data_IF_847549847016
#
_entry.id   IF_847549847016
#
_cell.length_a   1.000
_cell.length_b   1.000
_cell.length_c   1.000
_cell.angle_alpha   90.00
_cell.angle_beta   90.00
_cell.angle_gamma   90.00
#
_symmetry.space_group_name_H-M   'P 1'
#
loop_
_entity.id
_entity.type
_entity.pdbx_description
1 polymer ?
#
# COMPACT_ATOMS: atom_id res chain seq x y z
N UNK A 1 16.13 -8.54 2.63
CA UNK A 1 15.61 -9.17 3.52
C UNK A 1 14.10 -8.82 2.96
N UNK A 2 13.30 -9.84 2.80
CA UNK A 2 12.08 -9.86 2.46
C UNK A 2 11.33 -10.53 3.97
N UNK A 3 10.34 -8.89 4.22
CA UNK A 3 9.41 -9.02 5.20
C UNK A 3 8.30 -9.58 5.02
N UNK A 4 8.02 -9.95 5.60
CA UNK A 4 6.45 -10.88 5.51
C UNK A 4 5.09 -10.09 6.17
N UNK A 5 4.67 -10.13 5.24
CA UNK A 5 3.56 -8.87 5.50
C UNK A 5 1.69 -9.53 6.12
N UNK A 6 1.12 -8.65 6.55
CA UNK A 6 -0.01 -8.95 7.05
C UNK A 6 -0.75 -7.59 6.61
N UNK A 7 -1.78 -7.86 5.58
CA UNK A 7 -3.00 -7.08 5.68
C UNK A 7 -3.95 -7.11 6.30
N UNK A 8 -3.94 -6.62 7.55
CA UNK A 8 -4.88 -6.88 8.69
C UNK A 8 -6.67 -6.69 8.69
N UNK A 9 -7.33 -5.97 7.18
CA UNK A 9 -8.56 -6.22 7.12
C UNK A 9 -8.91 -7.09 5.95
N UNK A 10 -8.23 -8.10 5.54
CA UNK A 10 -8.57 -9.18 4.53
C UNK A 10 -8.10 -10.44 5.46
N UNK A 11 -8.81 -11.09 6.13
CA UNK A 11 -8.51 -12.68 6.74
C UNK A 11 -6.82 -13.20 6.66
N UNK A 12 -6.71 -13.07 7.77
CA UNK A 12 -4.92 -14.10 7.61
C UNK A 12 -5.38 -15.17 8.24
N UNK A 13 -5.19 -16.31 7.48
CA UNK A 13 -5.20 -17.68 8.48
C UNK A 13 -3.80 -18.64 8.48
N UNK A 14 -3.37 -18.71 9.83
CA UNK A 14 -2.63 -19.85 10.52
C UNK A 14 -3.13 -20.78 10.21
N UNK A 15 -2.36 -22.08 9.78
CA UNK A 15 -2.99 -23.33 9.13
C UNK A 15 -1.67 -23.81 10.14
N UNK A 16 -2.08 -24.53 11.08
CA UNK A 16 -1.44 -26.08 11.45
C UNK A 16 -2.17 -27.44 11.21
N UNK A 17 -1.36 -28.38 10.63
CA UNK A 17 -1.72 -29.74 10.03
C UNK A 17 -0.66 -30.52 10.70
N UNK A 18 -0.83 -30.84 11.64
CA UNK A 18 0.62 -31.66 11.77
C UNK A 18 0.39 -33.25 12.01
N UNK A 19 0.87 -33.80 11.87
CA UNK A 19 0.70 -35.46 11.88
C UNK A 19 1.44 -35.87 13.37
N UNK A 20 0.01 -36.60 14.08
CA UNK A 20 0.11 -37.53 15.60
C UNK A 20 -0.75 -36.00 16.53
N UNK A 21 -0.73 -34.68 16.05
CA UNK A 21 -1.27 -33.87 16.75
C UNK A 21 -2.58 -34.41 17.64
N UNK A 22 -2.87 -34.01 18.72
CA UNK A 22 -4.18 -34.21 19.38
C UNK A 22 -5.08 -32.30 19.27
N UNK A 23 -4.16 -31.86 19.00
CA UNK A 23 -4.56 -30.06 19.26
C UNK A 23 -3.17 -29.18 18.64
N UNK A 24 -4.21 -27.88 18.68
CA UNK A 24 -2.99 -26.78 18.36
C UNK A 24 -3.29 -25.72 18.87
N UNK A 25 -1.98 -24.84 18.77
CA UNK A 25 -2.00 -23.50 19.77
C UNK A 25 -1.05 -22.56 18.87
N UNK A 26 -1.67 -21.47 18.75
CA UNK A 26 -1.17 -19.89 18.14
C UNK A 26 -1.00 -19.12 19.20
N UNK A 27 0.15 -18.85 19.59
CA UNK A 27 0.49 -17.61 20.59
C UNK A 27 1.07 -16.27 19.63
N UNK A 28 0.43 -15.16 19.43
CA UNK A 28 0.43 -14.08 19.12
C UNK A 28 1.31 -12.80 20.26
N UNK A 29 2.48 -12.22 19.35
CA UNK A 29 3.30 -11.30 20.18
C UNK A 29 3.01 -10.09 20.05
N UNK A 30 2.69 -9.36 20.17
CA UNK A 30 2.21 -8.10 19.13
C UNK A 30 2.86 -6.96 19.56
N UNK A 31 3.43 -5.96 19.04
CA UNK A 31 4.22 -4.62 19.14
C UNK A 31 4.64 -3.79 18.20
N UNK A 32 4.88 -2.70 18.54
CA UNK A 32 4.73 -1.62 17.72
C UNK A 32 6.75 -1.47 17.25
N UNK A 33 6.96 -1.13 15.75
CA UNK A 33 8.24 -0.63 15.78
C UNK A 33 9.02 -0.43 16.76
N UNK A 34 10.52 -0.94 16.93
CA UNK A 34 11.11 0.29 17.47
C UNK A 34 10.89 -0.30 19.24
N UNK A 35 10.17 -1.35 19.74
CA UNK A 35 9.74 -1.61 21.02
C UNK A 35 10.06 -3.48 20.89
N UNK A 36 10.65 -3.65 21.84
CA UNK A 36 10.85 -5.12 22.65
C UNK A 36 9.69 -6.28 22.17
N UNK A 37 9.53 -7.08 21.71
CA UNK A 37 8.41 -8.17 21.73
C UNK A 37 8.30 -8.41 23.28
N UNK A 38 6.87 -8.52 23.65
CA UNK A 38 6.27 -8.92 24.90
C UNK A 38 6.73 -10.50 25.62
N UNK A 39 7.55 -10.16 26.68
CA UNK A 39 7.57 -11.23 27.08
C UNK A 39 6.55 -12.51 27.44
N UNK A 40 5.37 -11.71 27.53
CA UNK A 40 4.04 -12.96 27.77
C UNK A 40 2.99 -12.92 26.28
N UNK A 41 2.45 -13.77 25.69
CA UNK A 41 1.40 -13.34 24.40
C UNK A 41 0.27 -12.36 24.94
N UNK A 42 0.64 -11.71 23.70
CA UNK A 42 -0.76 -11.04 23.57
C UNK A 42 -2.05 -12.10 23.32
N UNK A 43 -2.18 -12.52 22.76
CA UNK A 43 -3.32 -13.46 22.77
C UNK A 43 -2.70 -14.72 22.19
N UNK A 44 -3.67 -15.95 23.45
CA UNK A 44 -3.42 -17.36 22.83
C UNK A 44 -4.71 -18.24 22.15
N UNK A 45 -4.24 -18.29 21.28
CA UNK A 45 -5.43 -19.34 20.42
C UNK A 45 -5.49 -20.92 20.50
N UNK A 46 -6.38 -21.10 21.15
CA UNK A 46 -6.35 -23.27 20.80
C UNK A 46 -7.00 -23.57 20.98
N UNK A 47 -7.09 -25.06 19.99
CA UNK A 47 -8.52 -26.01 20.00
C UNK A 47 -7.77 -27.10 19.51
N UNK A 48 -8.75 -28.10 20.02
CA UNK A 48 -8.18 -29.66 19.28
C UNK A 48 -8.75 -29.99 18.42
N UNK A 49 -8.30 -30.94 17.80
CA UNK A 49 -8.92 -31.26 16.64
C UNK A 49 -10.01 -32.27 16.61
N UNK A 50 -10.87 -32.22 15.63
CA UNK A 50 -11.77 -32.83 15.41
C UNK A 50 -12.07 -34.91 15.83
N UNK A 51 -10.81 -34.82 15.14
CA UNK A 51 -10.51 -36.40 15.27
C UNK A 51 -8.62 -36.39 14.83
N UNK A 52 -8.03 -37.76 14.73
CA UNK A 52 -7.16 -38.23 14.65
C UNK A 52 -6.32 -38.44 12.76
N UNK A 53 -7.41 -38.61 12.41
CA UNK A 53 -7.55 -38.22 10.61
C UNK A 53 -7.86 -37.76 10.09
N UNK A 54 -8.46 -36.22 11.12
CA UNK A 54 -8.24 -34.77 10.75
C UNK A 54 -8.06 -33.56 11.65
N UNK A 55 -6.50 -33.73 11.32
CA UNK A 55 -5.65 -33.01 12.27
C UNK A 55 -5.79 -31.33 11.99
N UNK A 56 -6.45 -31.00 10.38
CA UNK A 56 -6.64 -29.47 10.19
C UNK A 56 -6.85 -28.53 10.90
N UNK A 57 -6.89 -27.33 12.01
CA UNK A 57 -6.38 -26.12 12.22
C UNK A 57 -6.43 -24.84 12.10
N UNK A 58 -7.54 -24.21 11.67
CA UNK A 58 -6.87 -22.54 10.88
C UNK A 58 -7.18 -21.88 12.16
N UNK A 59 -6.76 -20.73 12.21
CA UNK A 59 -6.90 -19.17 13.23
C UNK A 59 -6.97 -18.33 12.03
N UNK A 60 -8.03 -17.46 12.02
CA UNK A 60 -8.12 -16.09 12.00
C UNK A 60 -7.06 -15.28 12.80
N UNK A 61 -6.25 -14.28 12.23
CA UNK A 61 -5.49 -13.80 13.60
C UNK A 61 -5.74 -11.95 13.34
N UNK A 62 -5.99 -11.87 11.74
CA UNK A 62 -6.54 -10.70 11.05
C UNK A 62 -7.01 -9.62 12.37
N UNK A 63 -8.34 -9.77 13.01
CA UNK A 63 -8.94 -9.10 13.95
C UNK A 63 -8.17 -8.82 14.91
N UNK A 64 -7.26 -9.74 15.87
CA UNK A 64 -6.71 -9.28 17.13
C UNK A 64 -5.38 -8.40 16.60
N UNK A 65 -4.35 -8.63 15.11
CA UNK A 65 -4.07 -7.50 14.69
C UNK A 65 -4.47 -5.80 14.31
N UNK A 66 -5.65 -5.82 13.81
CA UNK A 66 -6.65 -4.69 13.83
C UNK A 66 -6.78 -3.75 14.84
N UNK A 67 -7.15 -4.49 15.81
CA UNK A 67 -7.68 -3.64 16.95
C UNK A 67 -6.03 -2.80 17.76
N UNK A 68 -4.63 -3.19 17.00
CA UNK A 68 -3.38 -2.68 17.91
C UNK A 68 -3.12 -1.15 16.82
N UNK A 69 -3.97 -1.43 15.70
CA UNK A 69 -3.51 -0.48 14.49
C UNK A 69 -4.52 0.39 14.43
N UNK A 70 -4.00 2.05 14.68
CA UNK A 70 -4.28 3.14 14.92
C UNK A 70 -3.89 4.44 13.66
N UNK A 71 -5.19 4.95 13.43
CA UNK A 71 -5.15 6.35 12.37
C UNK A 71 -5.14 7.27 12.87
N UNK A 72 -4.96 7.82 13.94
CA UNK A 72 -5.38 8.62 14.70
C UNK A 72 -5.00 10.51 14.05
N UNK A 73 -3.67 10.70 13.90
CA UNK A 73 -3.30 11.90 13.09
C UNK A 73 -2.75 11.78 11.79
N UNK A 74 -3.06 12.19 10.95
CA UNK A 74 -2.02 12.06 9.35
C UNK A 74 -0.87 12.88 9.75
N UNK A 75 0.31 12.35 9.92
CA UNK A 75 1.93 13.31 9.51
C UNK A 75 2.10 13.87 8.69
N UNK A 76 2.19 14.24 8.33
CA UNK A 76 2.94 15.31 6.63
C UNK A 76 4.27 15.41 6.97
N UNK A 77 5.08 14.85 6.74
CA UNK A 77 6.64 15.25 6.49
C UNK A 77 6.76 16.05 5.73
N UNK A 78 7.08 17.44 5.38
CA UNK A 78 7.64 18.17 5.21
C UNK A 78 9.01 18.72 4.96
N UNK A 79 9.50 18.01 6.15
CA UNK A 79 11.18 18.60 6.80
C UNK A 79 12.32 17.56 6.65
N UNK A 80 11.91 16.54 6.90
CA UNK A 80 13.54 15.39 7.23
C UNK A 80 13.52 14.66 6.26
N UNK A 81 14.75 14.27 4.99
CA UNK A 81 14.96 13.43 4.37
C UNK A 81 15.00 11.86 4.87
N UNK A 82 14.71 11.12 4.89
CA UNK A 82 13.67 9.52 5.46
C UNK A 82 13.38 9.93 6.98
N UNK A 83 12.57 10.56 6.65
CA UNK A 83 11.37 10.52 8.20
C UNK A 83 10.68 9.16 8.49
N UNK A 84 11.05 9.01 9.64
CA UNK A 84 10.44 7.93 9.90
C UNK A 84 8.82 7.90 10.04
N UNK A 85 8.23 6.70 9.85
CA UNK A 85 6.57 6.40 9.77
C UNK A 85 6.19 6.56 11.40
N UNK A 86 5.25 6.79 11.93
CA UNK A 86 4.47 6.82 13.27
C UNK A 86 4.58 5.77 13.89
N UNK A 87 4.56 5.34 14.91
CA UNK A 87 4.76 4.19 15.97
C UNK A 87 3.32 3.27 15.45
N UNK A 88 2.06 4.08 15.40
CA UNK A 88 0.62 3.31 15.67
C UNK A 88 0.10 3.05 14.27
N UNK A 89 0.76 2.90 12.96
CA UNK A 89 0.37 3.07 12.11
C UNK A 89 0.50 1.50 11.65
N UNK A 90 1.11 0.85 11.89
CA UNK A 90 1.79 -0.74 12.20
C UNK A 90 2.12 -1.39 13.01
N UNK A 91 1.80 -2.76 13.37
CA UNK A 91 2.76 -3.49 14.05
C UNK A 91 3.40 -4.50 13.67
N UNK A 92 4.35 -4.89 14.33
CA UNK A 92 4.98 -5.94 14.51
C UNK A 92 4.36 -7.26 15.12
N UNK A 93 3.96 -8.72 14.66
CA UNK A 93 3.91 -9.62 15.21
C UNK A 93 4.52 -10.94 15.27
N UNK A 94 4.79 -11.43 16.46
CA UNK A 94 5.72 -12.61 16.13
C UNK A 94 4.32 -14.00 16.48
N UNK A 95 4.12 -14.67 15.38
CA UNK A 95 3.81 -15.45 15.69
C UNK A 95 4.16 -17.27 16.12
N UNK A 96 3.67 -17.76 17.14
CA UNK A 96 4.12 -19.44 17.50
C UNK A 96 3.53 -20.02 17.38
N UNK A 97 3.86 -21.08 16.01
CA UNK A 97 2.75 -22.13 16.59
C UNK A 97 3.50 -23.82 17.20
N UNK A 98 2.08 -24.07 17.70
CA UNK A 98 2.71 -25.26 19.08
C UNK A 98 1.87 -26.30 18.29
N UNK A 99 2.34 -27.44 17.83
CA UNK A 99 1.22 -28.73 18.09
C UNK A 99 1.07 -29.46 19.80
N UNK A 100 0.03 -30.05 19.70
CA UNK A 100 -0.07 -31.18 21.46
C UNK A 100 0.06 -32.02 20.83
N UNK A 101 0.89 -32.64 21.96
CA UNK A 101 1.48 -34.64 21.52
C UNK A 101 1.36 -34.87 23.39
N UNK A 102 0.54 -35.91 23.25
CA UNK A 102 0.50 -36.19 24.43
C UNK A 102 0.06 -35.51 25.90
N UNK A 103 -0.55 -34.48 25.42
CA UNK A 103 -0.83 -33.36 26.58
C UNK A 103 0.48 -32.12 26.62
N UNK A 104 1.51 -32.20 25.91
CA UNK A 104 2.40 -31.01 25.96
C UNK A 104 2.52 -30.36 24.58
N UNK A 105 2.23 -29.16 24.51
CA UNK A 105 2.73 -28.58 22.91
C UNK A 105 3.98 -28.13 22.94
N UNK A 106 4.13 -28.54 21.66
CA UNK A 106 5.59 -28.81 21.25
C UNK A 106 5.42 -27.77 19.88
N UNK A 107 6.87 -26.47 20.28
CA UNK A 107 7.20 -25.72 19.34
C UNK A 107 7.10 -26.30 17.69
N UNK A 108 6.66 -25.62 16.65
CA UNK A 108 6.55 -25.63 15.47
C UNK A 108 7.82 -24.49 14.92
N UNK A 109 7.42 -23.37 14.78
CA UNK A 109 8.35 -22.21 14.90
C UNK A 109 7.93 -21.66 15.45
N UNK A 110 8.45 -20.18 14.72
CA UNK A 110 8.23 -18.59 15.03
C UNK A 110 8.22 -17.82 13.59
N UNK A 111 7.62 -17.34 13.18
CA UNK A 111 7.48 -16.17 12.12
C UNK A 111 7.11 -14.58 12.67
N UNK A 112 7.55 -14.08 11.91
CA UNK A 112 7.49 -12.30 12.48
C UNK A 112 6.78 -12.11 11.32
N UNK A 113 5.94 -11.16 11.54
CA UNK A 113 5.12 -10.25 10.35
C UNK A 113 4.74 -9.01 10.17
N UNK A 114 5.04 -8.25 9.82
CA UNK A 114 4.41 -6.71 9.48
C UNK A 114 3.07 -6.48 9.16
N UNK A 115 1.94 -5.89 10.07
CA UNK A 115 0.55 -6.10 9.59
C UNK A 115 0.37 -4.47 9.67
N UNK A 116 -0.43 -4.41 8.80
CA UNK A 116 -0.94 -3.00 8.07
C UNK A 116 -2.67 -3.14 8.30
N UNK A 117 -3.03 -1.69 8.49
CA UNK A 117 -4.55 -1.35 8.06
C UNK A 117 -5.13 -1.38 6.79
N UNK A 118 -4.38 -2.12 5.60
CA UNK A 118 -5.06 -2.67 4.48
C UNK A 118 -5.40 -3.86 3.85
N UNK A 119 -6.20 -3.62 3.05
CA UNK A 119 -6.91 -4.66 2.70
C UNK A 119 -6.71 -5.26 1.01
N UNK A 120 -6.78 -6.55 0.15
CA UNK A 120 -7.00 -6.93 -0.93
C UNK A 120 -8.38 -6.75 -1.49
N UNK A 121 -8.81 -6.98 -2.75
CA UNK A 121 -9.72 -7.34 -3.39
C UNK A 121 -10.15 -8.67 -3.46
N UNK A 122 -11.74 -8.63 -3.39
CA UNK A 122 -12.48 -9.58 -3.45
C UNK A 122 -11.97 -11.26 -4.41
N UNK A 123 -11.20 -10.29 -5.61
CA UNK A 123 -11.17 -11.59 -6.50
C UNK A 123 -9.76 -12.05 -6.41
N UNK A 124 -9.49 -11.76 -5.29
CA UNK A 124 -7.54 -11.49 -4.87
C UNK A 124 -7.60 -13.11 -4.01
N UNK A 125 -8.88 -13.22 -3.52
CA UNK A 125 -8.62 -14.14 -2.19
C UNK A 125 -8.61 -14.03 -0.95
N UNK A 126 -7.88 -14.62 -0.01
CA UNK A 126 -7.56 -13.99 1.24
C UNK A 126 -6.20 -13.89 1.54
N UNK A 127 -6.04 -12.27 2.06
CA UNK A 127 -4.93 -11.24 2.27
C UNK A 127 -3.74 -11.54 1.30
N UNK A 128 -4.25 -10.77 0.18
CA UNK A 128 -3.37 -11.06 -1.25
C UNK A 128 -2.41 -10.44 -0.94
N UNK A 129 -0.86 -10.68 -1.53
CA UNK A 129 -0.01 -9.65 -1.60
C UNK A 129 -0.33 -8.73 -2.88
N UNK A 130 -0.21 -7.27 -2.51
CA UNK A 130 -0.18 -6.27 -3.60
C UNK A 130 1.13 -6.17 -4.57
N UNK A 131 1.93 -7.17 -4.55
CA UNK A 131 3.12 -7.33 -5.69
C UNK A 131 4.10 -8.05 -5.07
N UNK A 132 5.20 -8.79 -5.46
CA UNK A 132 6.31 -9.31 -4.69
C UNK A 132 7.47 -8.67 -4.24
N UNK A 133 7.48 -7.62 -4.55
CA UNK A 133 8.39 -6.72 -3.64
C UNK A 133 7.55 -5.10 -3.55
N UNK A 134 6.59 -5.04 -3.38
CA UNK A 134 6.30 -3.41 -2.76
C UNK A 134 6.95 -2.99 -1.71
N UNK A 135 7.81 -2.10 -1.52
CA UNK A 135 8.32 -1.39 -0.54
C UNK A 135 7.64 -0.32 -0.27
N UNK A 136 7.05 0.11 -1.56
CA UNK A 136 6.26 1.41 -1.42
C UNK A 136 4.74 0.88 -1.19
N UNK A 137 4.13 2.10 -0.05
CA UNK A 137 2.55 1.70 0.10
C UNK A 137 1.99 3.10 -0.71
N UNK A 138 2.10 2.58 -2.10
CA UNK A 138 1.43 3.65 -2.75
C UNK A 138 1.88 2.90 -4.28
N UNK A 139 1.03 3.13 -5.33
CA UNK A 139 1.14 2.64 -6.51
C UNK A 139 1.58 3.52 -7.67
N UNK A 140 2.51 2.86 -8.70
CA UNK A 140 3.18 3.32 -9.25
C UNK A 140 2.36 3.87 -10.65
N UNK A 141 2.32 4.97 -10.88
CA UNK A 141 1.51 6.19 -11.56
C UNK A 141 1.49 7.70 -11.20
N UNK A 142 1.15 8.41 -12.44
CA UNK A 142 1.14 9.69 -12.12
C UNK A 142 -0.18 10.57 -11.26
N UNK A 143 -0.04 10.74 -10.52
CA UNK A 143 -0.54 11.71 -9.22
C UNK A 143 -0.02 13.29 -9.42
N UNK A 144 -1.44 13.78 -9.35
CA UNK A 144 -2.17 15.30 -9.37
C UNK A 144 -1.61 15.51 -7.59
N UNK A 145 -1.35 16.92 -7.72
CA UNK A 145 -1.72 17.95 -6.23
C UNK A 145 -1.59 19.47 -6.61
N UNK A 146 -2.39 20.05 -5.51
CA UNK A 146 -3.12 21.34 -5.99
C UNK A 146 -1.34 22.18 -5.63
N UNK A 147 -1.02 22.84 -6.55
CA UNK A 147 -0.15 23.96 -6.26
C UNK A 147 -0.09 25.35 -7.35
N UNK A 148 -0.39 26.71 -6.82
CA UNK A 148 -0.51 27.67 -6.88
C UNK A 148 0.74 28.45 -6.68
N UNK A 149 1.05 29.70 -7.38
CA UNK A 149 2.00 30.51 -7.36
C UNK A 149 2.13 31.14 -5.35
N UNK A 150 0.52 31.14 -4.75
CA UNK A 150 0.38 31.80 -3.91
C UNK A 150 -0.10 30.92 -2.40
N UNK A 151 -0.06 29.60 -3.20
CA UNK A 151 0.37 28.34 -2.04
C UNK A 151 1.33 28.76 -1.51
N UNK A 152 1.56 28.58 0.26
CA UNK A 152 2.53 27.79 1.37
C UNK A 152 2.51 26.80 1.77
N UNK A 153 2.99 25.65 1.14
CA UNK A 153 3.10 24.60 2.05
C UNK A 153 4.05 24.02 3.13
N UNK A 154 4.76 25.46 3.71
CA UNK A 154 5.40 25.52 4.79
C UNK A 154 4.92 26.07 5.87
N UNK A 155 3.18 26.83 5.61
CA UNK A 155 2.76 27.33 6.69
C UNK A 155 0.97 26.54 6.88
N UNK A 156 1.08 26.61 5.60
CA UNK A 156 -0.33 25.56 5.71
C UNK A 156 -0.52 23.57 5.05
N UNK A 157 -0.39 23.46 6.04
CA UNK A 157 -0.45 21.76 5.82
C UNK A 157 -1.53 20.76 4.72
N UNK A 158 -2.65 21.40 4.66
CA UNK A 158 -3.94 21.38 4.01
C UNK A 158 -3.22 21.52 2.12
N UNK A 159 -2.27 22.26 1.81
CA UNK A 159 -1.40 22.55 0.76
C UNK A 159 -0.42 21.81 0.69
N UNK A 160 0.10 20.95 1.57
CA UNK A 160 0.84 20.06 0.86
C UNK A 160 0.29 18.71 0.31
N UNK A 161 1.62 18.65 -0.48
CA UNK A 161 0.58 17.27 -1.70
C UNK A 161 1.06 16.03 -1.28
N UNK A 162 1.12 15.68 -0.31
CA UNK A 162 1.01 14.58 0.98
C UNK A 162 2.48 13.85 0.72
N UNK A 163 2.65 12.46 1.93
CA UNK A 163 3.43 11.52 2.11
C UNK A 163 3.24 10.33 1.05
N UNK A 164 3.94 9.42 0.99
CA UNK A 164 4.02 8.02 0.61
C UNK A 164 4.48 7.13 2.38
N UNK A 165 4.22 5.81 2.41
CA UNK A 165 4.59 4.67 3.06
C UNK A 165 5.63 3.91 2.63
N UNK A 166 7.29 4.01 2.98
CA UNK A 166 7.68 2.89 2.12
C UNK A 166 8.21 1.86 3.65
N UNK A 167 8.69 1.05 3.30
CA UNK A 167 9.64 -0.04 3.80
C UNK A 167 11.06 0.08 3.14
N UNK A 168 12.01 0.24 3.81
CA UNK A 168 13.47 0.53 2.89
C UNK A 168 14.40 -0.04 4.07
N UNK A 169 15.02 -0.32 2.95
CA UNK A 169 16.55 -0.74 3.49
C UNK A 169 17.94 -0.22 3.89
N UNK A 170 18.83 0.04 4.94
CA UNK A 170 20.11 0.16 4.49
C UNK A 170 20.58 0.15 2.76
N UNK A 171 20.73 1.62 2.58
CA UNK A 171 21.88 1.87 1.54
C UNK A 171 20.73 1.73 0.20
N UNK A 172 19.28 1.20 -0.01
CA UNK A 172 18.63 1.73 -0.65
C UNK A 172 18.42 3.39 -0.92
N UNK A 173 18.25 4.30 -2.16
CA UNK A 173 18.38 5.44 -2.24
C UNK A 173 17.67 6.03 -3.01
N UNK A 174 16.93 7.22 -2.41
CA UNK A 174 15.47 8.02 -2.93
C UNK A 174 15.99 9.32 -3.70
N UNK A 175 15.45 9.51 -5.22
CA UNK A 175 16.01 10.29 -5.79
C UNK A 175 14.80 11.42 -6.08
N UNK A 176 14.29 12.16 -6.12
CA UNK A 176 13.61 13.00 -6.83
C UNK A 176 14.58 13.81 -7.93
N UNK A 177 13.55 13.80 -9.24
CA UNK A 177 13.83 14.43 -10.09
C UNK A 177 12.83 15.66 -10.76
N UNK A 178 12.98 17.13 -10.14
CA UNK A 178 12.17 18.39 -10.88
C UNK A 178 11.89 17.88 -12.30
N UNK A 179 10.64 18.26 -12.57
CA UNK A 179 9.81 18.26 -14.32
C UNK A 179 10.07 19.13 -14.97
N UNK A 180 10.44 20.18 -14.52
CA UNK A 180 10.81 21.66 -15.37
C UNK A 180 12.35 21.25 -16.00
N UNK A 181 13.30 20.99 -15.56
CA UNK A 181 14.75 21.36 -15.42
C UNK A 181 15.47 20.00 -15.33
N UNK A 182 15.00 19.39 -14.70
CA UNK A 182 15.46 18.13 -14.71
C UNK A 182 16.58 17.66 -13.55
N UNK A 183 16.57 18.98 -12.43
CA UNK A 183 17.92 19.16 -11.33
C UNK A 183 17.34 18.20 -10.39
N UNK A 184 18.46 17.01 -9.59
CA UNK A 184 17.78 15.67 -8.64
C UNK A 184 18.54 16.15 -7.22
N UNK A 185 17.26 16.00 -6.26
CA UNK A 185 17.68 16.06 -5.29
C UNK A 185 17.40 14.42 -4.52
N UNK A 186 18.59 13.58 -4.04
CA UNK A 186 18.86 11.89 -3.44
C UNK A 186 19.84 12.26 -1.94
N UNK A 187 18.87 11.06 -1.48
CA UNK A 187 19.77 10.69 -0.29
C UNK A 187 19.86 8.66 -0.07
N UNK A 188 20.53 8.94 0.25
CA UNK A 188 20.23 7.01 1.01
C UNK A 188 19.94 6.93 2.11
N UNK A 189 19.37 5.36 2.06
CA UNK A 189 18.48 5.35 4.00
C UNK A 189 19.68 4.73 4.83
N UNK A 190 19.51 4.81 5.90
CA UNK A 190 20.18 4.51 7.22
C UNK A 190 20.41 3.30 7.90
N UNK A 191 19.16 2.97 7.80
CA UNK A 191 18.68 1.50 8.31
C UNK A 191 17.23 1.01 7.89
N UNK A 192 17.45 -0.21 7.90
CA UNK A 192 15.85 -0.99 7.65
C UNK A 192 14.79 -0.39 8.37
N UNK A 193 13.71 0.12 7.87
CA UNK A 193 12.39 0.49 8.48
C UNK A 193 11.45 1.13 7.73
N UNK A 194 10.46 1.45 8.17
CA UNK A 194 9.00 2.29 7.58
C UNK A 194 9.31 3.76 7.60
N UNK A 195 9.25 3.82 6.43
CA UNK A 195 9.40 5.53 6.40
C UNK A 195 8.44 6.30 5.56
N UNK A 196 8.36 7.81 6.11
CA UNK A 196 7.47 8.47 5.36
C UNK A 196 7.95 9.90 4.64
N UNK A 197 7.92 9.05 3.70
CA UNK A 197 8.25 10.31 2.36
C UNK A 197 7.54 11.18 2.16
N UNK A 198 8.12 12.49 1.51
CA UNK A 198 7.74 13.29 0.68
C UNK A 198 7.00 12.66 -0.58
N UNK A 199 6.08 12.57 -1.11
CA UNK A 199 5.40 13.29 -2.59
C UNK A 199 6.55 13.94 -3.25
N UNK A 200 6.43 15.04 -2.82
CA UNK A 200 7.10 16.34 -3.45
C UNK A 200 7.89 16.28 -2.75
N UNK A 201 9.45 16.68 -3.53
CA UNK A 201 10.63 17.54 -2.73
C UNK A 201 10.56 18.68 -2.54
N UNK A 202 10.40 19.78 -1.27
CA UNK A 202 9.70 20.80 -0.88
C UNK A 202 10.25 22.05 -1.72
N UNK A 203 11.66 21.77 -2.07
CA UNK A 203 12.05 22.69 -3.17
C UNK A 203 11.38 22.40 -4.75
N UNK A 204 10.66 21.72 -4.77
CA UNK A 204 10.27 21.32 -6.55
C UNK A 204 8.36 21.38 -6.24
N UNK A 205 8.21 22.01 -5.38
CA UNK A 205 6.34 21.95 -5.28
C UNK A 205 5.95 22.79 -6.32
N UNK A 206 6.65 24.09 -6.67
CA UNK A 206 5.26 24.94 -8.20
C UNK A 206 5.93 23.95 -9.50
N UNK A 207 7.04 22.79 -9.52
CA UNK A 207 7.21 22.24 -10.85
C UNK A 207 6.84 20.66 -10.91
N UNK A 208 6.54 20.08 -9.66
CA UNK A 208 6.70 18.97 -9.15
C UNK A 208 7.59 18.37 -9.61
N UNK A 209 7.82 16.43 -9.42
CA UNK A 209 9.09 15.54 -9.92
C UNK A 209 8.51 14.18 -10.00
N UNK A 210 9.25 14.06 -10.38
CA UNK A 210 9.44 11.99 -10.64
C UNK A 210 10.51 11.90 -9.33
N UNK A 211 9.74 10.79 -8.25
CA UNK A 211 10.19 9.74 -7.55
C UNK A 211 10.52 8.71 -7.93
N UNK A 212 11.72 8.12 -7.46
CA UNK A 212 12.69 6.97 -8.03
C UNK A 212 13.23 6.43 -6.56
N UNK A 213 12.92 4.92 -6.64
CA UNK A 213 13.37 4.51 -5.42
C UNK A 213 14.37 2.90 -5.99
N UNK A 214 15.64 3.51 -5.65
CA UNK A 214 16.88 2.43 -6.11
C UNK A 214 16.61 1.18 -4.90
N UNK A 215 17.24 0.37 -5.15
CA UNK A 215 17.81 -0.78 -4.59
C UNK A 215 19.70 -0.58 -4.42
N UNK A 216 19.95 -0.94 -2.93
CA UNK A 216 21.22 -1.21 -2.88
C UNK A 216 22.16 -1.28 -4.19
N UNK A 217 21.93 -2.13 -4.75
CA UNK A 217 22.55 -2.52 -5.90
C UNK A 217 22.27 -1.30 -7.45
N UNK A 218 21.51 -0.43 -7.08
CA UNK A 218 20.71 0.46 -8.10
C UNK A 218 20.18 0.12 -9.24
N UNK A 219 19.39 -0.78 -8.95
CA UNK A 219 17.96 -1.36 -9.25
C UNK A 219 17.09 -0.66 -9.05
N UNK A 220 16.20 -0.17 -10.16
CA UNK A 220 14.78 0.58 -10.04
C UNK A 220 13.61 -0.57 -9.21
N UNK A 221 13.52 -0.01 -8.08
CA UNK A 221 12.15 -0.88 -7.64
C UNK A 221 11.20 -0.70 -7.24
N UNK A 222 10.94 1.36 -7.57
CA UNK A 222 9.58 2.36 -7.46
C UNK A 222 9.91 3.27 -8.32
N UNK A 223 8.47 3.57 -8.93
CA UNK A 223 8.31 4.58 -9.77
C UNK A 223 6.87 5.29 -9.68
N UNK A 224 7.01 6.96 -8.95
CA UNK A 224 5.78 7.28 -9.14
C UNK A 224 6.03 9.15 -10.16
N UNK A 225 4.80 9.60 -10.61
CA UNK A 225 5.25 10.89 -10.98
C UNK A 225 4.19 12.03 -10.07
N UNK A 226 4.58 13.25 -9.84
CA UNK A 226 3.78 14.00 -9.01
C UNK A 226 3.89 15.40 -9.44
N UNK A 227 2.48 15.42 -10.33
CA UNK A 227 2.52 16.53 -11.12
C UNK A 227 1.70 17.71 -10.98
N UNK A 228 1.88 18.99 -10.54
CA UNK A 228 1.63 20.56 -10.13
C UNK A 228 0.14 20.31 -10.70
N UNK A 229 -0.62 20.62 -9.94
CA UNK A 229 -2.01 21.36 -10.75
C UNK A 229 -2.54 22.18 -10.22
N UNK A 230 -3.02 23.69 -11.00
CA UNK A 230 -3.41 24.92 -10.50
C UNK A 230 -5.29 24.96 -10.31
N UNK A 231 -5.61 25.64 -9.72
CA UNK A 231 -7.26 25.65 -9.73
C UNK A 231 -7.64 26.92 -9.15
N UNK A 232 -8.05 27.66 -10.61
CA UNK A 232 -8.02 29.49 -9.95
C UNK A 232 -9.55 29.37 -9.92
N UNK A 233 -10.75 28.33 -10.11
CA UNK A 233 -12.26 28.93 -10.38
C UNK A 233 -12.37 28.22 -8.97
N UNK A 234 -12.42 27.38 -8.12
CA UNK A 234 -12.84 26.82 -7.24
C UNK A 234 -12.01 26.33 -6.30
N UNK A 235 -12.02 26.16 -4.60
CA UNK A 235 -11.52 25.72 -3.99
C UNK A 235 -11.39 24.26 -3.86
N UNK A 236 -10.20 23.85 -4.11
CA UNK A 236 -9.57 22.53 -3.61
C UNK A 236 -9.82 22.13 -2.76
N UNK A 237 -10.33 20.78 -2.88
CA UNK A 237 -11.13 19.96 -1.29
C UNK A 237 -9.89 19.10 -1.26
N UNK A 238 -9.29 19.01 0.42
CA UNK A 238 -8.45 18.13 0.15
C UNK A 238 -8.54 16.77 1.29
N UNK A 239 -8.27 15.66 0.63
CA UNK A 239 -8.88 13.72 0.95
C UNK A 239 -7.86 13.22 1.49
N UNK A 240 -7.58 13.37 3.21
CA UNK A 240 -6.72 11.94 3.76
C UNK A 240 -7.06 10.62 3.59
N UNK A 241 -6.91 9.76 3.36
CA UNK A 241 -7.70 7.92 3.85
C UNK A 241 -6.51 7.33 3.39
N UNK A 242 -6.42 6.03 4.16
CA UNK A 242 -6.12 4.91 4.28
C UNK A 242 -6.44 4.38 3.18
N UNK A 243 -5.13 4.25 2.39
CA UNK A 243 -5.46 3.42 1.33
C UNK A 243 -5.52 2.01 1.21
N UNK A 244 -5.47 0.91 0.11
CA UNK A 244 -5.37 -0.13 0.43
C UNK A 244 -4.03 -1.27 1.00
N UNK A 245 -3.22 -0.56 0.89
CA UNK A 245 -2.18 -0.91 1.93
C UNK A 245 -1.99 -0.38 3.47
N UNK A 246 -2.85 0.14 3.85
CA UNK A 246 -3.07 0.72 5.22
C UNK A 246 -1.94 1.44 5.84
N UNK A 247 -1.81 2.22 4.47
CA UNK A 247 -0.81 3.70 4.53
C UNK A 247 -1.94 5.15 4.79
N UNK A 248 -1.43 6.18 4.74
CA UNK A 248 -2.17 7.52 4.64
C UNK A 248 -1.56 7.89 3.20
N UNK A 249 -2.80 8.14 2.49
CA UNK A 249 -2.73 8.81 1.08
C UNK A 249 -3.49 10.14 1.04
N UNK A 250 -2.91 11.34 1.08
CA UNK A 250 -3.76 12.51 0.49
C UNK A 250 -3.78 12.47 -0.90
N UNK A 251 -5.16 12.88 -1.28
CA UNK A 251 -5.49 13.25 -2.79
C UNK A 251 -6.33 14.51 -2.55
N UNK A 252 -6.20 15.05 -3.71
CA UNK A 252 -6.95 16.42 -3.84
C UNK A 252 -8.16 16.84 -5.14
N UNK A 253 -9.36 16.93 -4.63
CA UNK A 253 -10.32 16.94 -5.58
C UNK A 253 -10.45 18.75 -6.27
N UNK A 254 -9.93 18.46 -7.65
CA UNK A 254 -10.35 19.57 -8.62
C UNK A 254 -11.86 19.74 -9.18
N UNK A 255 -12.00 20.76 -9.70
CA UNK A 255 -13.22 20.78 -10.48
C UNK A 255 -13.69 19.58 -11.40
N UNK A 256 -14.90 19.46 -11.51
CA UNK A 256 -15.33 18.11 -12.21
C UNK A 256 -15.00 18.35 -14.18
N UNK A 257 -14.25 17.38 -14.25
CA UNK A 257 -13.79 17.28 -15.60
C UNK A 257 -14.86 16.44 -16.44
N UNK A 258 -15.74 16.89 -17.32
CA UNK A 258 -16.47 16.48 -18.52
C UNK A 258 -16.10 15.57 -19.41
N UNK A 259 -15.99 14.44 -19.25
CA UNK A 259 -15.60 13.25 -20.72
C UNK A 259 -16.49 13.57 -21.31
N UNK A 260 -16.16 13.86 -22.52
CA UNK A 260 -17.41 14.25 -23.79
C UNK A 260 -16.92 13.10 -24.40
N UNK A 261 -18.51 11.41 -24.23
CA UNK A 261 -18.20 10.44 -25.34
C UNK A 261 -18.67 10.79 -26.13
N UNK A 262 -18.24 11.19 -27.85
CA UNK A 262 -18.73 11.43 -29.06
C UNK A 262 -18.49 9.73 -29.71
N UNK A 263 -19.86 9.33 -29.47
CA UNK A 263 -20.43 8.25 -30.16
C UNK A 263 -20.35 8.27 -31.76
N UNK A 264 -19.78 8.02 -32.49
CA UNK A 264 -20.58 8.03 -33.98
C UNK A 264 -21.05 7.10 -34.72
N UNK A 265 -22.20 6.39 -34.37
CA UNK A 265 -23.14 5.14 -35.13
C UNK A 265 -22.84 5.23 -36.59
N UNK A 266 -22.32 4.84 -37.36
CA UNK A 266 -22.73 4.83 -38.54
C UNK A 266 -23.72 3.84 -38.61
N UNK A 267 -24.67 4.47 -39.37
CA UNK A 267 -26.02 4.18 -39.66
C UNK A 267 -25.57 3.15 -40.85
N UNK A 268 -26.25 1.74 -40.54
CA UNK A 268 -25.91 0.73 -41.67
C UNK A 268 -27.11 1.39 -42.98
N UNK A 269 -26.63 1.90 -44.58
CA UNK A 269 -27.04 1.83 -45.07
C UNK A 269 -28.07 0.82 -45.96
N UNK A 270 -29.42 1.23 -45.79
CA UNK A 270 -29.86 0.06 -45.96
C UNK A 270 -30.79 -0.07 -47.05
N UNK A 271 -30.64 1.25 -47.84
CA UNK A 271 -30.47 1.49 -49.54
C UNK A 271 -29.23 0.87 -50.78
N UNK A 272 -29.65 0.19 -50.63
CA UNK A 272 -28.64 -0.55 -51.87
C UNK A 272 -29.91 0.54 -52.98
N UNK A 273 -28.85 1.26 -53.54
CA UNK A 273 -29.14 1.94 -54.81
C UNK A 273 -28.84 1.08 -56.42
N UNK A 274 -29.93 0.35 -56.62
CA UNK A 274 -29.90 -0.17 -58.00
C UNK A 274 -30.02 0.61 -58.97
N UNK A 275 -28.94 0.81 -59.62
CA UNK A 275 -28.47 1.68 -60.78
C UNK A 275 -29.16 0.78 -62.12
N UNK A 276 -29.67 1.89 -62.94
CA UNK A 276 -30.41 2.01 -64.12
C UNK A 276 -30.34 0.22 -64.93
N UNK A 277 -29.14 -0.71 -64.61
CA UNK A 277 -28.79 -1.68 -65.44
C UNK A 277 -28.71 -2.84 -64.55
N UNK A 278 -28.75 -2.89 -63.04
CA UNK A 278 -28.24 -4.14 -62.78
C UNK A 278 -26.90 -4.48 -62.00
N UNK A 279 -26.13 -3.67 -62.06
CA UNK A 279 -24.98 -3.88 -61.33
C UNK A 279 -24.98 -3.07 -59.75
N UNK A 280 -24.18 -4.54 -59.18
CA UNK A 280 -24.25 -3.71 -57.79
C UNK A 280 -22.37 -3.44 -57.52
N UNK A 281 -22.69 -1.87 -56.95
CA UNK A 281 -21.50 -1.38 -57.02
C UNK A 281 -20.79 -2.19 -55.62
N UNK A 282 -19.23 -2.76 -55.34
CA UNK A 282 -19.11 -3.65 -54.16
C UNK A 282 -17.98 -3.23 -53.97
N UNK A 283 -17.61 -1.74 -54.03
CA UNK A 283 -16.63 -1.01 -52.76
C UNK A 283 -17.07 -0.28 -51.49
N UNK A 284 -17.22 -1.62 -50.55
CA UNK A 284 -16.25 -0.93 -49.16
C UNK A 284 -15.24 0.23 -49.45
#
# INVERSE_FOLDING_TARGET
MIINRIFARSPYIIEINEIGQAGSKVELYIYYNGTTPPSSPSYTLEKLIPASNNTQTLYNISPYLMEQIKHDVFNNNYSTDGGLLGFNQYVLVDVKRYKLVLNTYVLLDTITYWAYDGFGYYSQGYNPSHGQAMPVHLDEMDYYFWSDANNNPSLNQLEQAGTFTAYLEVGWTVKYTQLQTGLTHSYTISADNMYNLYRVYPNYYLTGNKVEIFTPTSVLSWTATFNPMEECRYDVQVVDFINMYGAWQREFFFKASFESLATTTTEFNLMQTIGLFGSWDTKA
#
